data_IF_193894416589
#
_entry.id   IF_193894416589
#
_cell.length_a   1.000
_cell.length_b   1.000
_cell.length_c   1.000
_cell.angle_alpha   90.00
_cell.angle_beta   90.00
_cell.angle_gamma   90.00
#
_symmetry.space_group_name_H-M   'P 1'
#
loop_
_entity.id
_entity.type
_entity.pdbx_description
1 polymer ?
#
# COMPACT_ATOMS: atom_id res chain seq x y z
N UNK A 1 -156.90 142.91 81.95
CA UNK A 1 -157.85 143.89 82.77
C UNK A 1 -156.70 143.11 84.47
N UNK A 2 -157.65 144.21 85.21
CA UNK A 2 -157.18 143.82 86.34
C UNK A 2 -157.04 142.41 87.08
N UNK A 3 -156.59 142.11 88.22
CA UNK A 3 -155.89 142.46 89.13
C UNK A 3 -154.66 141.29 89.93
N UNK A 4 -154.38 141.62 90.82
CA UNK A 4 -154.41 142.60 92.20
C UNK A 4 -152.84 142.82 93.03
N UNK A 5 -152.72 142.93 94.61
CA UNK A 5 -151.34 143.05 95.15
C UNK A 5 -152.20 141.58 95.92
N UNK A 6 -151.54 141.44 97.35
CA UNK A 6 -150.09 141.52 98.05
C UNK A 6 -149.14 140.82 98.15
N UNK A 7 -147.65 141.23 98.20
CA UNK A 7 -146.80 141.09 100.02
C UNK A 7 -146.90 139.96 100.32
N UNK A 8 -145.45 139.54 101.51
CA UNK A 8 -143.87 140.32 101.34
C UNK A 8 -143.01 139.57 101.76
N UNK A 9 -141.77 140.28 101.88
CA UNK A 9 -140.09 139.88 102.47
C UNK A 9 -139.69 138.23 102.08
N UNK A 10 -138.81 138.30 102.21
CA UNK A 10 -137.47 137.40 102.01
C UNK A 10 -137.00 136.80 100.81
N UNK A 11 -136.28 137.62 99.92
CA UNK A 11 -135.40 137.78 99.09
C UNK A 11 -134.28 138.13 98.31
N UNK A 12 -133.54 138.06 99.25
CA UNK A 12 -132.00 138.57 99.00
C UNK A 12 -130.67 137.65 99.07
N UNK A 13 -130.66 136.60 97.94
CA UNK A 13 -129.25 136.26 97.85
C UNK A 13 -128.80 135.29 96.95
N UNK A 14 -129.44 135.16 95.36
CA UNK A 14 -129.33 134.38 94.24
C UNK A 14 -129.12 135.16 92.83
N UNK A 15 -128.07 136.25 93.23
CA UNK A 15 -127.96 136.99 91.98
C UNK A 15 -126.43 136.71 91.52
N UNK A 16 -125.48 136.49 92.27
CA UNK A 16 -124.28 137.08 91.84
C UNK A 16 -123.47 135.62 91.32
N UNK A 17 -123.33 134.27 91.38
CA UNK A 17 -123.11 133.40 91.16
C UNK A 17 -122.96 133.04 89.59
N UNK A 18 -123.83 133.00 88.42
CA UNK A 18 -124.31 132.84 87.68
C UNK A 18 -123.31 133.62 86.53
N UNK A 19 -123.16 134.70 86.69
CA UNK A 19 -122.27 135.59 85.80
C UNK A 19 -120.60 135.03 85.66
N UNK A 20 -120.19 134.43 86.78
CA UNK A 20 -118.57 133.99 86.39
C UNK A 20 -118.85 132.93 85.32
N UNK A 21 -119.36 132.09 85.75
CA UNK A 21 -119.37 130.96 84.45
C UNK A 21 -119.00 131.04 83.03
N UNK A 22 -120.13 132.50 82.74
CA UNK A 22 -120.07 132.38 81.21
C UNK A 22 -118.60 133.37 81.06
N UNK A 23 -117.76 133.80 81.25
CA UNK A 23 -116.55 134.33 81.60
C UNK A 23 -115.43 133.67 81.50
N UNK A 24 -115.24 132.46 82.14
CA UNK A 24 -114.41 131.31 82.24
C UNK A 24 -114.82 130.57 80.91
N UNK A 25 -115.81 130.40 80.30
CA UNK A 25 -115.92 129.71 79.20
C UNK A 25 -115.38 130.14 77.92
N UNK A 26 -115.66 131.32 78.03
CA UNK A 26 -115.32 132.65 77.02
C UNK A 26 -113.16 132.77 76.07
N UNK A 27 -112.78 132.23 77.70
CA UNK A 27 -111.39 131.94 77.69
C UNK A 27 -111.25 130.81 76.90
N UNK A 28 -111.78 129.83 77.25
CA UNK A 28 -111.58 128.20 76.65
C UNK A 28 -111.71 128.35 75.34
N UNK A 29 -112.75 128.69 74.88
CA UNK A 29 -113.03 129.17 73.48
C UNK A 29 -111.69 129.77 72.57
N UNK A 30 -111.30 131.12 73.27
CA UNK A 30 -109.86 131.48 72.35
C UNK A 30 -109.13 130.39 72.50
N UNK A 31 -108.72 130.25 73.55
CA UNK A 31 -107.42 128.75 73.33
C UNK A 31 -107.62 127.82 72.46
N UNK A 32 -108.89 127.65 72.11
CA UNK A 32 -109.00 126.14 71.19
C UNK A 32 -108.70 126.73 70.19
N UNK A 33 -109.13 128.06 69.39
CA UNK A 33 -108.66 129.15 68.39
C UNK A 33 -107.20 128.96 68.06
N UNK A 34 -106.61 129.50 68.73
CA UNK A 34 -105.30 129.73 69.42
C UNK A 34 -104.67 128.35 68.66
N UNK A 35 -104.99 127.29 69.41
CA UNK A 35 -104.31 125.79 69.23
C UNK A 35 -104.82 125.43 67.81
N UNK A 36 -106.00 125.55 67.36
CA UNK A 36 -106.31 125.26 65.56
C UNK A 36 -105.59 126.00 64.52
N UNK A 37 -105.44 127.30 65.28
CA UNK A 37 -104.28 128.08 63.81
C UNK A 37 -103.30 128.14 64.13
N UNK A 38 -102.39 127.38 65.16
CA UNK A 38 -101.26 126.86 65.35
C UNK A 38 -101.02 125.41 64.77
N UNK A 39 -102.07 124.44 65.01
CA UNK A 39 -102.17 123.04 64.37
C UNK A 39 -102.17 123.51 62.29
N UNK A 40 -102.71 124.46 62.14
CA UNK A 40 -103.20 124.55 60.69
C UNK A 40 -101.57 125.21 59.92
N UNK A 41 -101.01 126.02 61.09
CA UNK A 41 -99.87 126.89 60.48
C UNK A 41 -98.70 125.38 60.32
N UNK A 42 -98.70 123.90 61.32
CA UNK A 42 -97.99 123.12 61.27
C UNK A 42 -98.14 122.47 60.31
N UNK A 43 -99.91 122.04 59.74
CA UNK A 43 -100.02 121.17 58.78
C UNK A 43 -99.49 121.54 57.35
N UNK A 44 -99.69 123.43 57.16
CA UNK A 44 -98.70 123.86 55.81
C UNK A 44 -97.66 123.64 55.92
N UNK A 45 -96.77 123.68 56.68
CA UNK A 45 -95.29 123.43 56.96
C UNK A 45 -95.19 122.09 56.65
N UNK A 46 -95.83 121.05 56.92
CA UNK A 46 -95.84 119.77 56.73
C UNK A 46 -96.27 119.53 55.30
N UNK A 47 -97.10 120.05 54.63
CA UNK A 47 -97.30 120.19 52.98
C UNK A 47 -96.42 120.51 52.55
N UNK A 48 -95.32 121.24 52.62
CA UNK A 48 -93.83 122.01 52.11
C UNK A 48 -92.90 120.97 52.60
N UNK A 49 -93.21 119.77 53.17
CA UNK A 49 -91.96 119.20 53.32
C UNK A 49 -91.77 117.55 52.75
N UNK A 50 -91.82 117.87 51.11
CA UNK A 50 -91.66 116.69 50.00
C UNK A 50 -90.33 116.59 49.93
N UNK A 51 -89.45 115.93 50.58
CA UNK A 51 -88.35 115.58 50.27
C UNK A 51 -88.06 114.89 49.53
N UNK A 52 -87.75 114.63 47.84
CA UNK A 52 -87.89 113.38 47.04
C UNK A 52 -87.45 114.12 45.47
N UNK A 53 -86.63 112.99 44.61
CA UNK A 53 -86.93 113.66 43.26
C UNK A 53 -88.28 114.10 42.44
N UNK A 54 -88.38 114.86 41.49
CA UNK A 54 -89.40 114.74 40.77
C UNK A 54 -90.09 113.41 40.12
N UNK A 55 -90.98 112.27 40.48
CA UNK A 55 -91.13 110.95 39.61
C UNK A 55 -90.35 111.15 38.62
N UNK A 56 -90.80 111.91 37.34
CA UNK A 56 -90.09 111.95 35.83
C UNK A 56 -88.59 111.70 35.92
N UNK A 57 -87.79 112.42 36.99
CA UNK A 57 -86.65 112.32 37.21
C UNK A 57 -86.16 110.59 38.27
N UNK A 58 -86.66 110.32 38.96
CA UNK A 58 -86.92 109.07 39.43
C UNK A 58 -87.46 107.64 38.40
N UNK A 59 -88.38 107.98 37.49
CA UNK A 59 -88.30 107.53 36.54
C UNK A 59 -86.66 106.90 35.54
N UNK A 60 -86.67 108.26 34.88
CA UNK A 60 -85.08 108.46 34.34
C UNK A 60 -83.83 108.09 35.12
N UNK A 61 -83.81 108.03 36.13
CA UNK A 61 -82.85 107.37 36.95
C UNK A 61 -83.16 105.63 36.86
N UNK A 62 -84.38 104.95 37.60
CA UNK A 62 -84.90 103.69 37.41
C UNK A 62 -84.40 102.96 36.12
N UNK A 63 -84.79 103.87 34.58
CA UNK A 63 -84.13 102.95 33.83
C UNK A 63 -83.11 103.62 33.07
N UNK A 64 -82.35 103.89 33.81
CA UNK A 64 -81.21 103.96 33.43
C UNK A 64 -79.89 102.99 34.19
N UNK A 65 -80.30 102.97 35.46
CA UNK A 65 -80.16 101.73 36.28
C UNK A 65 -80.15 100.44 36.09
N UNK A 66 -81.69 100.56 35.19
CA UNK A 66 -82.21 98.98 34.43
C UNK A 66 -81.29 98.82 33.33
N UNK A 67 -81.38 100.04 31.98
CA UNK A 67 -80.15 99.92 30.98
C UNK A 67 -78.94 98.94 31.24
N UNK A 68 -78.62 99.60 32.38
CA UNK A 68 -77.13 99.13 32.62
C UNK A 68 -76.86 97.90 33.67
N UNK A 69 -78.28 97.58 34.38
CA UNK A 69 -78.36 96.13 34.52
C UNK A 69 -77.99 94.83 33.95
N UNK A 70 -79.17 95.18 32.69
CA UNK A 70 -79.32 94.83 31.27
C UNK A 70 -78.14 94.43 30.69
N UNK A 71 -77.56 95.58 30.44
CA UNK A 71 -76.15 95.57 29.74
C UNK A 71 -74.99 95.25 30.78
N UNK A 72 -74.48 95.21 32.34
CA UNK A 72 -74.17 94.49 33.00
C UNK A 72 -74.68 92.91 32.83
N UNK A 73 -75.68 92.28 32.89
CA UNK A 73 -75.93 91.02 33.11
C UNK A 73 -75.47 90.43 31.29
N UNK A 74 -76.08 91.18 30.23
CA UNK A 74 -75.11 90.90 29.39
C UNK A 74 -73.72 90.54 29.00
N UNK A 75 -73.10 90.91 29.13
CA UNK A 75 -71.61 91.31 29.47
C UNK A 75 -71.40 90.16 30.53
N UNK A 76 -71.67 89.64 31.72
CA UNK A 76 -71.38 88.84 32.61
C UNK A 76 -71.83 87.66 31.78
N UNK A 77 -73.08 87.41 30.72
CA UNK A 77 -73.29 86.31 30.69
C UNK A 77 -72.11 85.85 29.22
N UNK A 78 -71.86 86.89 28.39
CA UNK A 78 -70.52 87.04 27.43
C UNK A 78 -69.45 87.05 28.08
N UNK A 79 -68.44 86.94 29.03
CA UNK A 79 -68.07 86.82 29.88
C UNK A 79 -68.28 85.16 30.08
N UNK A 80 -69.31 84.76 30.75
CA UNK A 80 -69.40 83.57 31.52
C UNK A 80 -69.29 81.94 30.43
N UNK A 81 -70.01 83.05 29.59
CA UNK A 81 -69.99 81.71 27.99
C UNK A 81 -68.21 81.56 27.61
N UNK A 82 -67.61 82.65 27.36
CA UNK A 82 -66.34 82.88 27.08
C UNK A 82 -65.57 81.62 27.68
N UNK A 83 -65.96 81.92 29.43
CA UNK A 83 -65.16 80.60 30.16
C UNK A 83 -65.92 79.26 30.25
N UNK A 84 -66.44 79.29 29.64
CA UNK A 84 -67.42 77.83 29.31
C UNK A 84 -66.70 77.22 28.14
N UNK A 85 -66.96 77.93 27.03
CA UNK A 85 -65.84 77.93 25.45
C UNK A 85 -64.59 77.60 25.26
N UNK A 86 -63.66 78.22 26.56
CA UNK A 86 -62.83 77.82 26.88
C UNK A 86 -62.25 76.73 27.90
N UNK A 87 -63.39 76.43 28.79
CA UNK A 87 -62.84 75.04 29.54
C UNK A 87 -63.00 73.93 28.76
N UNK A 88 -64.36 73.74 27.65
CA UNK A 88 -64.43 73.10 26.67
C UNK A 88 -63.04 72.67 26.10
N UNK A 89 -62.36 73.76 25.17
CA UNK A 89 -61.50 73.88 24.36
C UNK A 89 -60.41 73.65 25.35
N UNK A 90 -60.30 73.36 26.45
CA UNK A 90 -58.93 72.85 27.59
C UNK A 90 -58.96 71.74 27.98
N UNK A 91 -60.64 71.11 27.93
CA UNK A 91 -60.99 69.66 28.24
C UNK A 91 -60.79 68.63 26.82
N UNK A 92 -61.13 69.32 26.29
CA UNK A 92 -60.82 68.65 24.59
C UNK A 92 -59.26 68.52 24.19
N UNK A 93 -58.47 69.53 24.21
CA UNK A 93 -57.10 69.53 24.69
C UNK A 93 -55.75 68.84 25.79
N UNK A 94 -57.27 68.27 26.53
CA UNK A 94 -56.68 67.22 27.41
C UNK A 94 -56.67 66.23 27.04
N UNK A 95 -57.95 65.66 26.86
CA UNK A 95 -58.83 64.08 26.22
C UNK A 95 -57.52 63.76 24.96
N UNK A 96 -57.52 64.84 24.00
CA UNK A 96 -56.15 64.53 22.73
C UNK A 96 -54.99 64.64 22.92
N UNK A 97 -54.53 65.05 24.38
CA UNK A 97 -52.63 64.81 24.81
C UNK A 97 -53.37 63.66 25.69
N UNK A 98 -54.25 62.74 26.27
CA UNK A 98 -54.23 61.45 27.15
C UNK A 98 -54.45 60.68 25.84
N UNK A 99 -54.99 60.58 24.54
CA UNK A 99 -55.59 59.78 23.55
C UNK A 99 -53.62 59.60 22.78
N UNK A 100 -53.61 60.42 22.54
CA UNK A 100 -52.13 60.82 21.52
C UNK A 100 -50.89 59.95 22.54
N UNK A 101 -50.97 60.09 23.98
CA UNK A 101 -49.73 59.69 24.88
C UNK A 101 -50.27 57.96 25.27
N UNK A 102 -51.50 57.78 25.09
CA UNK A 102 -51.73 56.16 25.12
C UNK A 102 -51.27 55.71 23.77
N UNK A 103 -51.91 56.32 22.68
CA UNK A 103 -51.38 55.63 21.14
C UNK A 103 -49.85 55.34 21.06
N UNK A 104 -49.14 56.36 21.84
CA UNK A 104 -47.82 56.56 21.86
C UNK A 104 -47.58 55.34 22.39
N UNK A 105 -47.91 55.17 23.47
CA UNK A 105 -47.68 54.09 24.62
C UNK A 105 -48.23 52.71 23.77
N UNK A 106 -49.09 52.59 23.22
CA UNK A 106 -49.28 51.24 22.15
C UNK A 106 -48.38 50.82 21.43
N UNK A 107 -48.12 52.10 20.63
CA UNK A 107 -47.03 52.03 19.88
C UNK A 107 -45.53 51.44 20.19
N UNK A 108 -45.45 52.16 21.24
CA UNK A 108 -44.06 51.78 22.47
C UNK A 108 -44.40 50.35 22.45
N UNK A 109 -45.13 49.40 22.74
CA UNK A 109 -45.46 48.37 22.82
C UNK A 109 -45.40 47.20 21.99
N UNK A 110 -45.71 47.95 21.13
CA UNK A 110 -45.75 47.04 19.68
C UNK A 110 -44.25 46.93 19.19
N UNK A 111 -43.57 48.07 18.96
CA UNK A 111 -42.19 47.82 18.78
C UNK A 111 -41.43 47.21 19.90
N UNK A 112 -41.80 47.41 21.44
CA UNK A 112 -40.96 46.63 21.69
C UNK A 112 -40.94 45.19 21.92
N UNK A 113 -42.50 44.38 21.59
CA UNK A 113 -42.74 43.27 20.96
C UNK A 113 -42.02 43.09 19.88
N UNK A 114 -41.90 43.59 19.59
CA UNK A 114 -41.60 43.23 17.57
C UNK A 114 -40.16 43.27 17.68
N UNK A 115 -39.04 44.17 18.36
CA UNK A 115 -37.55 44.45 19.03
C UNK A 115 -37.48 42.52 19.70
N UNK A 116 -38.25 42.40 20.50
CA UNK A 116 -38.34 40.93 21.11
C UNK A 116 -38.60 39.60 20.07
N UNK A 117 -39.08 39.38 19.38
CA UNK A 117 -39.11 38.79 18.37
C UNK A 117 -37.86 38.54 17.67
N UNK A 118 -37.38 39.89 16.87
CA UNK A 118 -36.22 39.61 16.67
C UNK A 118 -35.07 39.51 17.12
N UNK A 119 -35.11 39.51 18.39
CA UNK A 119 -34.05 39.14 19.13
C UNK A 119 -33.72 38.01 18.97
N UNK A 120 -34.96 37.05 19.59
CA UNK A 120 -34.71 35.68 19.32
C UNK A 120 -34.55 34.67 18.49
N UNK A 121 -35.09 35.80 17.20
CA UNK A 121 -34.83 34.66 15.36
C UNK A 121 -33.05 35.22 15.53
N UNK A 122 -32.56 36.66 15.81
CA UNK A 122 -31.28 36.39 15.79
C UNK A 122 -30.52 35.52 16.79
N UNK A 123 -31.28 34.85 17.91
CA UNK A 123 -29.78 33.82 18.72
C UNK A 123 -30.80 33.07 18.29
N UNK A 124 -31.86 32.65 17.86
CA UNK A 124 -31.67 30.74 17.43
C UNK A 124 -30.46 31.11 15.64
N UNK A 125 -30.54 31.80 14.73
CA UNK A 125 -29.68 32.14 13.61
C UNK A 125 -28.44 32.22 14.05
N UNK A 126 -27.73 32.70 15.19
CA UNK A 126 -26.36 32.25 15.63
C UNK A 126 -26.34 30.97 16.19
N UNK A 127 -27.20 30.42 16.62
CA UNK A 127 -27.08 29.07 17.36
C UNK A 127 -27.37 27.99 16.22
N UNK A 128 -28.09 28.74 15.01
CA UNK A 128 -27.65 27.35 13.96
C UNK A 128 -26.18 27.49 13.48
N UNK A 129 -25.98 29.10 12.73
CA UNK A 129 -24.63 29.40 12.39
C UNK A 129 -23.46 28.82 13.42
N UNK A 130 -23.38 28.53 14.61
CA UNK A 130 -22.61 27.68 15.67
C UNK A 130 -22.48 26.26 15.42
N UNK A 131 -23.68 25.54 15.07
CA UNK A 131 -23.73 23.80 15.03
C UNK A 131 -23.36 24.04 13.22
N UNK A 132 -23.48 25.12 11.95
CA UNK A 132 -23.12 24.40 11.22
C UNK A 132 -21.37 24.70 11.11
N UNK A 133 -20.64 25.94 11.71
CA UNK A 133 -19.47 25.78 12.09
C UNK A 133 -18.88 24.76 12.77
N UNK A 134 -19.25 24.05 13.80
CA UNK A 134 -18.54 22.61 14.28
C UNK A 134 -19.05 22.17 13.35
N UNK A 135 -19.92 21.73 12.58
CA UNK A 135 -20.30 20.31 11.46
C UNK A 135 -18.95 20.97 10.14
N UNK A 136 -19.23 21.78 10.17
CA UNK A 136 -17.58 22.13 8.56
C UNK A 136 -16.73 22.08 9.19
N UNK A 137 -16.44 22.31 10.34
CA UNK A 137 -14.61 21.98 10.85
C UNK A 137 -14.54 20.64 11.09
N UNK A 138 -15.96 19.82 11.73
CA UNK A 138 -15.72 18.02 11.74
C UNK A 138 -16.21 17.64 10.32
N UNK A 139 -16.23 18.23 9.33
CA UNK A 139 -16.17 17.83 8.25
C UNK A 139 -14.74 18.00 7.22
N UNK A 140 -14.43 19.67 7.67
CA UNK A 140 -12.91 19.77 7.27
C UNK A 140 -11.72 18.76 7.91
N UNK A 141 -12.16 17.82 9.10
CA UNK A 141 -10.90 17.06 9.71
C UNK A 141 -11.19 16.37 9.20
N UNK A 142 -12.38 15.34 8.70
CA UNK A 142 -12.74 14.22 8.04
C UNK A 142 -11.81 14.48 6.71
N UNK A 143 -11.89 15.60 6.02
CA UNK A 143 -11.03 15.45 4.68
C UNK A 143 -10.04 15.65 4.38
N UNK A 144 -9.13 16.17 5.75
CA UNK A 144 -7.93 15.86 5.79
C UNK A 144 -7.22 14.85 5.89
N UNK A 145 -7.98 13.93 7.28
CA UNK A 145 -7.68 12.38 7.07
C UNK A 145 -8.15 11.74 5.84
N UNK A 146 -8.91 11.83 4.97
CA UNK A 146 -9.08 11.12 3.97
C UNK A 146 -8.41 11.37 2.74
N UNK A 147 -7.67 12.59 2.73
CA UNK A 147 -6.54 12.67 1.97
C UNK A 147 -5.50 12.53 2.38
N UNK A 148 -4.84 12.48 3.90
CA UNK A 148 -3.55 11.79 4.44
C UNK A 148 -3.56 10.15 4.00
N UNK A 149 -4.68 9.86 4.33
CA UNK A 149 -4.67 8.21 3.98
C UNK A 149 -4.61 7.72 2.61
N UNK A 150 -5.23 8.66 1.48
CA UNK A 150 -5.10 8.47 0.32
C UNK A 150 -3.67 8.63 -0.28
N UNK A 151 -2.64 9.73 0.39
CA UNK A 151 -1.21 10.36 -0.36
C UNK A 151 -1.12 8.63 0.45
N UNK A 152 -0.93 8.61 1.91
CA UNK A 152 -0.08 6.95 2.09
C UNK A 152 -0.62 5.91 1.42
N UNK A 153 -1.44 5.79 0.87
CA UNK A 153 -2.00 4.95 -0.28
C UNK A 153 -0.91 5.27 -1.55
N UNK A 154 -1.22 5.98 -1.94
CA UNK A 154 -0.67 6.29 -3.15
C UNK A 154 0.94 5.97 -3.04
N UNK A 155 1.52 6.67 -1.90
CA UNK A 155 3.12 6.38 -1.63
C UNK A 155 3.44 4.99 -1.40
N UNK A 156 2.20 3.79 -0.94
CA UNK A 156 2.85 2.32 -0.70
C UNK A 156 2.21 1.91 -1.66
N UNK A 157 1.08 2.10 -2.41
CA UNK A 157 1.63 1.83 -4.02
C UNK A 157 2.25 1.89 -4.92
N UNK A 158 3.00 3.39 -4.62
CA UNK A 158 3.99 3.49 -5.43
C UNK A 158 5.87 2.72 -5.43
N UNK A 159 5.68 2.25 -3.79
CA UNK A 159 6.86 1.55 -3.47
C UNK A 159 6.28 -0.27 -3.93
N UNK A 160 5.32 -0.60 -3.58
CA UNK A 160 5.34 -2.00 -4.45
C UNK A 160 5.09 -1.80 -5.91
N UNK A 161 4.72 -0.86 -6.69
CA UNK A 161 5.15 -0.71 -8.13
C UNK A 161 6.47 -0.85 -8.21
N UNK A 162 7.23 -0.28 -8.16
CA UNK A 162 8.72 -0.52 -7.75
C UNK A 162 9.79 -1.66 -7.23
N UNK A 163 9.43 -2.05 -6.32
CA UNK A 163 9.19 -3.85 -5.71
C UNK A 163 9.26 -4.74 -7.28
N UNK A 164 8.05 -4.30 -7.61
CA UNK A 164 7.60 -5.41 -8.68
C UNK A 164 8.27 -5.29 -9.60
N UNK A 165 8.51 -3.77 -9.93
CA UNK A 165 9.52 -3.68 -11.27
C UNK A 165 10.87 -4.12 -11.20
N UNK A 166 11.65 -3.84 -9.71
CA UNK A 166 13.12 -4.72 -9.53
C UNK A 166 12.78 -6.39 -9.93
N UNK A 167 11.80 -6.99 -9.27
CA UNK A 167 11.75 -8.29 -9.60
C UNK A 167 11.12 -8.61 -11.14
N UNK A 168 10.93 -7.68 -12.09
CA UNK A 168 10.72 -7.86 -13.32
C UNK A 168 11.72 -8.09 -14.33
N UNK A 169 12.95 -6.73 -13.71
CA UNK A 169 14.35 -6.97 -14.08
C UNK A 169 14.95 -8.09 -13.76
N UNK A 170 15.21 -8.22 -12.27
CA UNK A 170 15.60 -9.80 -11.89
C UNK A 170 15.25 -10.98 -12.79
N UNK A 171 13.95 -11.07 -13.08
CA UNK A 171 13.66 -12.51 -13.86
C UNK A 171 14.19 -11.96 -15.35
N UNK A 172 13.95 -10.70 -15.94
CA UNK A 172 14.11 -10.66 -17.08
C UNK A 172 15.71 -10.79 -17.11
N UNK A 173 16.67 -10.69 -16.17
CA UNK A 173 18.06 -11.07 -16.16
C UNK A 173 18.36 -12.68 -16.31
N UNK A 174 17.71 -13.46 -15.09
CA UNK A 174 17.66 -14.39 -15.57
C UNK A 174 17.62 -15.64 -16.54
N UNK A 175 15.93 -15.01 -16.95
CA UNK A 175 15.82 -15.64 -18.17
C UNK A 175 16.96 -15.24 -19.38
N UNK A 176 17.64 -13.91 -19.64
CA UNK A 176 18.85 -13.87 -20.64
C UNK A 176 19.41 -14.85 -20.28
N UNK A 177 20.06 -15.09 -19.09
CA UNK A 177 20.95 -16.25 -18.49
C UNK A 177 20.68 -17.48 -19.23
N UNK A 178 19.81 -17.75 -19.27
CA UNK A 178 18.70 -19.27 -18.99
C UNK A 178 18.78 -19.26 -20.62
N UNK A 179 19.05 -18.25 -21.52
CA UNK A 179 19.23 -18.40 -22.71
C UNK A 179 20.47 -18.44 -23.47
N UNK A 180 21.22 -17.91 -22.93
CA UNK A 180 22.78 -17.99 -23.39
C UNK A 180 23.36 -19.33 -22.38
N UNK A 181 22.73 -20.15 -21.98
CA UNK A 181 22.97 -21.06 -21.33
C UNK A 181 22.83 -22.29 -22.03
N UNK A 182 20.83 -22.18 -22.96
CA UNK A 182 20.34 -23.06 -23.64
C UNK A 182 21.31 -22.95 -25.03
N UNK A 183 21.72 -21.91 -25.83
CA UNK A 183 22.71 -22.23 -26.63
C UNK A 183 23.92 -22.64 -26.44
N UNK A 184 24.66 -22.43 -25.52
CA UNK A 184 25.87 -23.08 -25.53
C UNK A 184 25.71 -24.94 -25.30
N UNK A 185 24.50 -25.13 -24.78
CA UNK A 185 23.70 -26.83 -24.19
C UNK A 185 23.97 -27.24 -26.07
N UNK A 186 23.41 -26.13 -26.26
CA UNK A 186 23.02 -26.58 -28.31
C UNK A 186 24.34 -27.13 -28.93
N UNK A 187 25.33 -26.07 -28.37
CA UNK A 187 26.41 -26.07 -28.97
C UNK A 187 27.01 -27.20 -28.68
N UNK A 188 27.48 -27.82 -27.44
CA UNK A 188 27.93 -28.75 -27.09
C UNK A 188 26.81 -30.03 -27.64
N UNK A 189 25.39 -30.41 -27.48
CA UNK A 189 25.13 -31.19 -28.35
C UNK A 189 25.55 -31.80 -29.62
N UNK A 190 25.68 -30.37 -30.05
CA UNK A 190 25.88 -30.62 -31.72
C UNK A 190 27.39 -31.32 -31.61
N UNK A 191 28.45 -30.65 -31.07
CA UNK A 191 29.78 -31.36 -31.07
C UNK A 191 29.62 -32.49 -30.63
N UNK A 192 29.21 -32.90 -29.56
CA UNK A 192 28.57 -34.39 -28.92
C UNK A 192 28.51 -35.48 -30.21
N UNK A 193 27.14 -35.05 -30.86
CA UNK A 193 26.98 -35.80 -32.29
C UNK A 193 27.96 -35.63 -33.69
N UNK A 194 28.46 -34.63 -33.40
CA UNK A 194 29.65 -34.66 -34.94
C UNK A 194 30.73 -35.49 -34.16
N UNK A 195 30.79 -35.00 -32.78
CA UNK A 195 32.20 -36.37 -32.57
C UNK A 195 31.62 -37.76 -32.44
N UNK A 196 30.26 -38.21 -32.49
CA UNK A 196 30.05 -39.34 -32.70
C UNK A 196 30.10 -39.84 -33.51
N UNK A 197 29.29 -39.28 -34.86
CA UNK A 197 29.62 -39.46 -36.17
C UNK A 197 30.97 -39.59 -36.06
N UNK A 198 31.92 -39.18 -36.02
CA UNK A 198 33.42 -39.30 -36.66
C UNK A 198 33.88 -40.19 -36.35
N UNK A 199 33.77 -40.50 -34.57
CA UNK A 199 34.54 -41.35 -34.16
C UNK A 199 33.79 -43.03 -34.80
N UNK A 200 32.77 -43.17 -34.80
CA UNK A 200 31.93 -43.95 -35.41
C UNK A 200 32.23 -44.39 -36.79
N UNK A 201 32.57 -43.11 -37.58
CA UNK A 201 33.06 -43.53 -39.14
C UNK A 201 34.36 -43.84 -38.87
N UNK A 202 35.39 -43.55 -38.20
CA UNK A 202 36.53 -43.72 -38.05
C UNK A 202 36.78 -45.45 -37.73
N UNK A 203 36.11 -45.86 -36.33
CA UNK A 203 36.24 -47.32 -36.41
C UNK A 203 35.51 -48.11 -37.15
N UNK A 204 34.25 -48.07 -37.98
CA UNK A 204 33.82 -48.80 -39.20
C UNK A 204 35.17 -48.53 -40.65
N UNK A 205 35.53 -47.63 -40.40
CA UNK A 205 36.43 -47.77 -41.73
C UNK A 205 38.15 -48.30 -40.56
N UNK A 206 38.02 -48.30 -39.80
CA UNK A 206 39.41 -49.14 -39.50
C UNK A 206 39.15 -51.15 -39.43
N UNK A 207 37.83 -51.28 -38.85
CA UNK A 207 37.53 -52.40 -39.10
C UNK A 207 37.36 -53.18 -40.23
N UNK A 208 36.98 -52.49 -41.44
CA UNK A 208 37.31 -52.51 -42.91
C UNK A 208 38.79 -52.52 -43.14
N UNK A 209 39.42 -52.23 -42.91
CA UNK A 209 40.77 -52.31 -43.30
C UNK A 209 41.89 -53.62 -42.60
N UNK A 210 40.93 -53.94 -41.20
CA UNK A 210 41.52 -54.84 -40.57
C UNK A 210 40.67 -56.25 -41.15
N UNK A 211 39.62 -55.93 -41.84
CA UNK A 211 39.13 -57.29 -42.36
C UNK A 211 39.70 -57.01 -43.66
N UNK A 212 39.66 -56.13 -44.76
CA UNK A 212 41.07 -56.41 -45.65
C UNK A 212 42.37 -56.98 -45.85
N UNK A 213 43.04 -56.47 -44.64
CA UNK A 213 44.23 -57.11 -44.25
C UNK A 213 44.35 -58.86 -43.90
N UNK A 214 43.46 -59.13 -43.48
CA UNK A 214 43.14 -60.20 -42.78
C UNK A 214 42.66 -61.32 -43.95
N UNK A 215 41.94 -61.00 -44.93
CA UNK A 215 41.39 -61.64 -45.93
C UNK A 215 42.59 -61.90 -46.87
N UNK A 216 43.70 -60.31 -47.07
CA UNK A 216 44.82 -60.95 -47.60
C UNK A 216 45.45 -61.65 -47.19
N UNK A 217 45.99 -61.70 -45.82
CA UNK A 217 46.47 -62.83 -45.08
C UNK A 217 45.88 -64.18 -45.18
N UNK A 218 45.23 -64.39 -45.48
CA UNK A 218 44.12 -65.37 -45.32
C UNK A 218 44.74 -66.58 -46.61
N UNK A 219 44.37 -64.79 -47.87
CA UNK A 219 44.46 -65.58 -49.04
C UNK A 219 46.77 -66.30 -49.21
N UNK A 220 47.81 -65.36 -48.09
CA UNK A 220 48.86 -65.31 -48.42
C UNK A 220 48.86 -66.70 -48.13
N UNK A 221 48.57 -66.81 -47.00
CA UNK A 221 48.13 -68.43 -45.87
C UNK A 221 48.53 -69.41 -47.09
N UNK A 222 46.76 -69.55 -47.24
CA UNK A 222 46.31 -70.80 -48.62
C UNK A 222 47.29 -71.02 -49.33
N UNK A 223 48.45 -69.69 -50.16
CA UNK A 223 49.11 -70.02 -51.22
C UNK A 223 49.97 -70.32 -50.79
N UNK A 224 50.94 -70.44 -49.22
CA UNK A 224 51.98 -70.83 -48.73
C UNK A 224 51.72 -72.17 -48.36
N UNK A 225 50.27 -72.46 -47.78
CA UNK A 225 49.99 -73.51 -47.57
C UNK A 225 50.36 -74.77 -48.84
N UNK A 226 49.39 -74.34 -50.01
CA UNK A 226 49.25 -75.44 -50.56
C UNK A 226 50.71 -75.38 -51.53
N UNK A 227 52.18 -74.23 -51.67
CA UNK A 227 53.22 -74.08 -51.75
C UNK A 227 54.40 -75.56 -51.43
N UNK A 228 54.04 -75.56 -49.91
CA UNK A 228 54.92 -76.37 -49.07
C UNK A 228 54.04 -77.50 -49.19
N UNK A 229 52.51 -77.86 -49.06
CA UNK A 229 52.71 -79.35 -49.20
C UNK A 229 52.81 -80.04 -50.95
N UNK A 230 52.72 -79.46 -51.33
CA UNK A 230 52.97 -79.67 -52.95
C UNK A 230 54.78 -80.03 -53.18
N UNK A 231 55.40 -79.49 -52.25
CA UNK A 231 56.69 -79.49 -52.08
C UNK A 231 57.00 -80.93 -51.75
N UNK A 232 56.51 -80.61 -49.74
CA UNK A 232 56.62 -82.09 -49.45
C UNK A 232 56.28 -83.17 -50.43
N UNK A 233 54.88 -83.14 -50.47
CA UNK A 233 54.65 -84.25 -51.68
C UNK A 233 55.39 -84.88 -52.71
N UNK A 234 56.03 -83.99 -53.66
CA UNK A 234 57.36 -84.25 -54.39
C UNK A 234 58.12 -85.37 -53.82
N UNK A 235 58.78 -84.20 -52.36
CA UNK A 235 59.83 -84.96 -52.04
C UNK A 235 59.70 -86.67 -51.30
N UNK A 236 58.67 -86.45 -50.60
CA UNK A 236 58.07 -88.03 -50.01
C UNK A 236 58.20 -89.11 -51.13
N UNK A 237 57.06 -88.72 -52.10
CA UNK A 237 57.16 -90.03 -53.26
C UNK A 237 58.36 -90.68 -53.51
N UNK A 238 59.41 -89.77 -53.70
CA UNK A 238 60.89 -90.56 -54.83
C UNK A 238 61.12 -91.22 -53.53
N UNK A 239 61.62 -90.59 -52.19
CA UNK A 239 61.73 -91.45 -51.06
C UNK A 239 61.13 -92.27 -50.28
N UNK A 240 59.89 -92.58 -50.16
CA UNK A 240 59.31 -93.94 -50.03
C UNK A 240 59.34 -94.93 -50.70
N UNK A 241 59.44 -94.61 -52.26
CA UNK A 241 60.04 -95.54 -53.04
C UNK A 241 61.82 -95.73 -53.25
N UNK A 242 62.21 -95.06 -52.55
CA UNK A 242 63.76 -95.27 -52.00
C UNK A 242 63.32 -96.22 -50.82
N UNK A 243 63.23 -96.06 -49.81
CA UNK A 243 62.66 -97.12 -48.54
C UNK A 243 62.17 -98.11 -49.30
N UNK A 244 61.44 -98.50 -49.81
CA UNK A 244 60.95 -99.83 -50.56
C UNK A 244 61.91 -101.05 -51.16
N UNK A 245 62.76 -99.98 -52.04
CA UNK A 245 63.79 -100.29 -52.43
C UNK A 245 65.62 -100.87 -51.47
N UNK A 246 65.37 -100.13 -50.34
CA UNK A 246 66.02 -100.42 -49.18
C UNK A 246 65.82 -101.87 -48.42
N UNK A 247 64.42 -101.89 -48.08
CA UNK A 247 63.99 -103.09 -47.74
C UNK A 247 63.64 -104.12 -48.46
N UNK A 248 63.58 -103.85 -49.88
CA UNK A 248 63.75 -105.56 -50.61
C UNK A 248 65.26 -105.21 -50.98
N UNK A 249 66.07 -104.58 -50.62
CA UNK A 249 67.94 -105.20 -51.10
C UNK A 249 68.10 -105.54 -49.69
N UNK A 250 67.58 -104.70 -47.90
CA UNK A 250 68.17 -105.85 -46.63
C UNK A 250 67.70 -106.73 -46.93
N UNK A 251 66.61 -107.34 -47.31
CA UNK A 251 66.05 -108.62 -47.60
C UNK A 251 66.59 -109.42 -48.43
N UNK A 252 67.43 -108.90 -49.51
CA UNK A 252 67.94 -109.74 -50.11
C UNK A 252 69.01 -110.11 -49.81
N UNK A 253 70.12 -109.10 -48.99
CA UNK A 253 71.44 -109.01 -48.05
C UNK A 253 70.95 -110.37 -47.02
N UNK A 254 69.89 -110.26 -46.45
CA UNK A 254 69.55 -111.41 -45.72
C UNK A 254 69.24 -113.05 -45.60
N UNK A 255 68.67 -113.00 -47.14
CA UNK A 255 68.29 -114.28 -47.66
C UNK A 255 69.35 -114.89 -47.91
N UNK A 256 70.80 -114.30 -48.28
CA UNK A 256 72.06 -114.80 -49.05
C UNK A 256 72.95 -115.15 -47.66
N UNK A 257 72.53 -115.26 -46.73
CA UNK A 257 73.67 -115.42 -45.80
C UNK A 257 73.67 -116.79 -45.15
N UNK A 258 72.69 -117.80 -44.85
CA UNK A 258 72.97 -119.10 -45.01
C UNK A 258 73.53 -120.30 -45.18
N UNK A 259 74.01 -119.64 -46.78
CA UNK A 259 74.71 -121.03 -47.67
C UNK A 259 75.83 -119.83 -48.21
N UNK A 260 77.09 -119.57 -47.01
CA UNK A 260 78.58 -119.89 -47.45
C UNK A 260 79.84 -120.12 -46.80
N UNK A 261 80.80 -120.42 -46.90
CA UNK A 261 81.62 -120.64 -46.02
C UNK A 261 82.34 -119.29 -45.24
N UNK A 262 82.92 -119.29 -44.48
CA UNK A 262 83.86 -119.95 -43.72
C UNK A 262 84.86 -119.78 -44.09
N UNK A 263 86.18 -119.68 -42.78
CA UNK A 263 87.89 -119.72 -43.66
C UNK A 263 87.33 -118.05 -43.70
N UNK A 264 88.78 -117.06 -43.79
CA UNK A 264 88.90 -115.95 -44.04
C UNK A 264 90.29 -115.53 -43.55
N UNK A 265 90.72 -114.22 -44.21
CA UNK A 265 91.65 -113.70 -43.10
C UNK A 265 92.13 -111.89 -43.58
N UNK A 266 92.85 -111.47 -42.85
CA UNK A 266 93.13 -109.89 -43.25
C UNK A 266 92.71 -108.53 -44.14
N UNK A 267 92.05 -107.77 -43.37
CA UNK A 267 92.18 -106.51 -43.86
C UNK A 267 91.78 -106.06 -45.08
N UNK A 268 90.34 -106.05 -45.99
CA UNK A 268 90.04 -105.26 -46.26
C UNK A 268 89.20 -104.37 -45.72
N UNK A 269 89.33 -102.79 -46.05
CA UNK A 269 88.73 -101.17 -45.70
C UNK A 269 87.07 -101.08 -46.24
N UNK A 270 86.67 -102.47 -46.73
CA UNK A 270 85.51 -102.25 -47.34
C UNK A 270 83.85 -102.15 -46.43
N UNK A 271 83.38 -101.30 -46.75
CA UNK A 271 82.24 -100.65 -45.75
C UNK A 271 81.34 -102.30 -46.29
N UNK A 272 80.63 -102.83 -44.61
CA UNK A 272 79.83 -103.73 -44.74
C UNK A 272 78.58 -103.31 -45.38
N UNK A 273 78.22 -103.83 -47.21
CA UNK A 273 77.29 -102.96 -47.92
C UNK A 273 75.77 -102.85 -46.97
N UNK A 274 75.69 -103.92 -46.65
CA UNK A 274 74.23 -103.74 -45.52
C UNK A 274 74.70 -102.50 -44.61
N UNK A 275 75.95 -102.12 -43.60
CA UNK A 275 75.74 -101.16 -42.80
C UNK A 275 75.18 -100.00 -43.61
N UNK A 276 76.10 -99.34 -44.62
CA UNK A 276 75.52 -98.45 -45.83
C UNK A 276 74.08 -98.87 -45.94
N UNK A 277 73.36 -99.57 -46.33
CA UNK A 277 71.89 -99.23 -46.95
C UNK A 277 71.34 -99.29 -45.24
N UNK A 278 71.29 -99.96 -44.11
CA UNK A 278 71.16 -99.60 -43.35
C UNK A 278 71.12 -97.94 -42.72
N UNK A 279 72.46 -97.44 -42.76
CA UNK A 279 72.51 -95.94 -42.77
C UNK A 279 71.87 -94.85 -43.60
N UNK A 280 71.64 -95.35 -44.76
CA UNK A 280 70.90 -94.74 -45.85
C UNK A 280 69.11 -94.90 -45.34
N UNK A 281 68.97 -96.02 -45.08
CA UNK A 281 67.67 -96.18 -44.68
C UNK A 281 67.19 -95.30 -43.41
N UNK A 282 67.87 -95.09 -42.61
CA UNK A 282 67.64 -94.57 -41.21
C UNK A 282 67.51 -93.00 -41.64
N UNK A 283 68.35 -92.64 -42.36
CA UNK A 283 68.25 -91.15 -43.08
C UNK A 283 67.33 -90.76 -43.59
N UNK A 284 66.58 -91.46 -44.31
CA UNK A 284 65.38 -91.40 -45.13
C UNK A 284 64.06 -91.52 -44.21
N UNK A 285 64.46 -93.03 -43.72
CA UNK A 285 63.34 -93.47 -42.48
C UNK A 285 62.80 -91.73 -41.36
N UNK A 286 63.90 -91.02 -40.67
CA UNK A 286 64.05 -90.33 -40.27
C UNK A 286 63.71 -89.15 -41.11
N UNK A 287 63.84 -88.40 -42.35
CA UNK A 287 64.05 -87.27 -42.67
C UNK A 287 62.43 -87.59 -43.28
N UNK A 288 61.55 -88.65 -43.78
CA UNK A 288 60.13 -89.05 -43.95
C UNK A 288 59.55 -88.53 -42.51
N UNK A 289 59.74 -89.41 -41.53
CA UNK A 289 58.97 -89.21 -40.37
C UNK A 289 58.84 -87.26 -39.68
N UNK A 290 60.12 -87.08 -40.03
CA UNK A 290 60.07 -85.54 -39.37
C UNK A 290 59.56 -84.88 -40.19
N UNK A 291 59.39 -85.00 -42.10
CA UNK A 291 58.76 -84.50 -42.71
C UNK A 291 57.01 -84.26 -42.72
N UNK A 292 56.47 -85.62 -42.23
CA UNK A 292 55.19 -86.15 -41.62
C UNK A 292 54.54 -85.63 -40.54
N UNK A 293 55.78 -85.28 -39.42
CA UNK A 293 55.26 -84.57 -38.42
C UNK A 293 54.93 -83.03 -38.85
N UNK A 294 55.92 -82.20 -39.35
CA UNK A 294 55.55 -81.12 -40.08
C UNK A 294 54.40 -80.98 -40.88
N UNK A 295 54.05 -81.81 -41.47
CA UNK A 295 53.06 -82.06 -42.34
C UNK A 295 51.31 -82.34 -41.26
N UNK A 296 51.86 -83.03 -40.28
CA UNK A 296 50.40 -83.18 -39.11
C UNK A 296 50.79 -80.93 -38.80
N UNK A 297 51.92 -81.00 -37.88
CA UNK A 297 51.62 -79.89 -37.44
C UNK A 297 50.83 -78.90 -38.29
N UNK A 298 51.47 -78.90 -39.61
CA UNK A 298 50.08 -77.80 -40.32
C UNK A 298 49.05 -78.14 -40.28
N UNK A 299 48.67 -78.77 -40.69
CA UNK A 299 47.30 -79.69 -40.41
C UNK A 299 46.95 -79.23 -39.32
N UNK A 300 47.03 -79.51 -38.03
CA UNK A 300 46.43 -79.07 -37.08
C UNK A 300 46.29 -77.42 -37.00
N UNK A 301 47.45 -76.66 -37.38
CA UNK A 301 47.43 -75.14 -37.58
C UNK A 301 46.48 -74.55 -38.39
N UNK A 302 46.02 -75.35 -39.95
CA UNK A 302 44.95 -74.76 -40.78
C UNK A 302 43.94 -75.48 -40.09
N UNK A 303 43.64 -75.79 -39.28
CA UNK A 303 41.93 -76.44 -38.76
C UNK A 303 41.74 -75.73 -37.44
N UNK A 304 43.03 -75.58 -36.83
CA UNK A 304 42.60 -74.72 -35.60
C UNK A 304 41.92 -73.67 -35.52
N UNK A 305 42.16 -72.58 -37.14
CA UNK A 305 40.94 -71.34 -36.92
C UNK A 305 39.99 -71.92 -38.08
N UNK A 306 39.43 -72.73 -38.26
CA UNK A 306 38.27 -73.14 -39.22
C UNK A 306 37.12 -72.89 -37.98
N UNK A 307 37.03 -71.99 -37.25
CA UNK A 307 35.88 -71.86 -36.20
C UNK A 307 34.83 -70.80 -36.63
N UNK A 308 34.92 -69.86 -37.59
CA UNK A 308 34.08 -69.10 -38.35
C UNK A 308 34.00 -68.77 -39.56
N UNK A 309 35.18 -68.34 -40.60
CA UNK A 309 35.23 -68.40 -41.77
C UNK A 309 35.64 -69.62 -42.26
N UNK A 310 35.00 -70.17 -43.19
CA UNK A 310 35.88 -71.10 -44.34
C UNK A 310 36.73 -70.28 -45.62
N UNK A 311 38.07 -71.15 -45.60
CA UNK A 311 38.79 -70.43 -46.50
C UNK A 311 38.52 -70.36 -47.71
N UNK A 312 38.85 -69.59 -48.80
CA UNK A 312 38.26 -69.88 -50.32
C UNK A 312 38.84 -70.74 -51.23
N UNK A 313 39.93 -71.22 -50.80
CA UNK A 313 40.78 -72.50 -51.43
C UNK A 313 40.95 -73.20 -50.58
N UNK A 314 40.09 -73.71 -49.57
CA UNK A 314 40.32 -75.11 -48.91
C UNK A 314 39.95 -76.56 -49.37
N UNK A 315 39.34 -76.41 -50.28
CA UNK A 315 39.71 -77.93 -51.06
C UNK A 315 40.94 -78.30 -51.84
N UNK A 316 41.82 -77.54 -52.06
CA UNK A 316 43.08 -78.08 -53.12
C UNK A 316 44.06 -77.72 -51.73
N UNK A 317 43.94 -77.47 -50.62
CA UNK A 317 44.68 -77.76 -49.41
C UNK A 317 44.11 -79.30 -48.55
N UNK A 318 42.85 -79.54 -48.37
CA UNK A 318 42.74 -80.90 -48.26
C UNK A 318 42.96 -81.75 -49.03
N UNK A 319 42.71 -81.57 -50.33
CA UNK A 319 43.29 -82.55 -51.58
C UNK A 319 44.91 -82.98 -51.13
N UNK A 320 45.75 -81.87 -50.83
CA UNK A 320 46.93 -82.03 -50.64
C UNK A 320 47.38 -82.80 -49.73
N UNK A 321 46.57 -82.51 -48.36
CA UNK A 321 46.65 -83.14 -47.51
C UNK A 321 46.32 -84.81 -47.36
N UNK A 322 45.40 -85.16 -48.15
CA UNK A 322 44.85 -86.71 -48.49
C UNK A 322 45.49 -87.13 -49.26
N UNK A 323 46.79 -86.46 -50.26
CA UNK A 323 47.63 -87.19 -50.98
C UNK A 323 48.67 -87.60 -50.23
N UNK A 324 49.00 -86.62 -49.28
CA UNK A 324 50.43 -86.82 -48.27
C UNK A 324 49.74 -87.87 -47.09
N UNK A 325 48.64 -87.84 -46.75
CA UNK A 325 48.12 -89.39 -46.05
C UNK A 325 48.23 -90.54 -46.96
N UNK A 326 47.94 -90.35 -48.59
CA UNK A 326 48.19 -91.91 -49.39
C UNK A 326 49.72 -92.08 -49.32
N UNK A 327 50.67 -91.08 -49.24
CA UNK A 327 52.09 -91.41 -48.97
C UNK A 327 52.21 -92.05 -47.81
N UNK A 328 51.88 -91.66 -46.32
CA UNK A 328 52.45 -92.16 -45.28
C UNK A 328 51.30 -93.32 -44.80
N UNK A 329 50.54 -94.05 -45.77
CA UNK A 329 50.11 -95.33 -45.58
C UNK A 329 50.60 -96.45 -46.52
N UNK A 330 51.39 -96.01 -47.48
CA UNK A 330 51.88 -96.59 -48.72
C UNK A 330 53.04 -96.73 -47.29
N UNK A 331 54.06 -96.02 -46.86
CA UNK A 331 55.03 -95.97 -46.02
C UNK A 331 55.41 -96.96 -45.08
N UNK A 332 53.82 -96.63 -44.24
CA UNK A 332 53.68 -97.78 -43.19
C UNK A 332 53.33 -99.22 -43.50
N UNK A 333 52.91 -99.40 -44.75
CA UNK A 333 52.64 -100.79 -45.21
C UNK A 333 54.01 -101.37 -45.65
N UNK A 334 55.17 -100.89 -45.55
CA UNK A 334 56.22 -101.32 -45.91
C UNK A 334 56.74 -101.70 -44.34
N UNK A 335 57.11 -102.57 -44.55
CA UNK A 335 57.54 -103.51 -43.02
C UNK A 335 58.90 -103.17 -42.69
N UNK A 336 58.80 -102.82 -41.89
CA UNK A 336 60.53 -101.90 -40.85
C UNK A 336 61.26 -103.06 -40.85
N UNK A 337 62.84 -103.13 -41.82
CA UNK A 337 63.36 -104.19 -41.41
C UNK A 337 64.28 -104.13 -40.08
N UNK A 338 64.70 -105.67 -39.50
CA UNK A 338 65.63 -105.50 -38.54
C UNK A 338 67.06 -105.37 -38.89
N UNK A 339 67.47 -103.76 -38.54
CA UNK A 339 68.66 -103.40 -38.33
C UNK A 339 69.53 -103.34 -37.52
N UNK A 340 70.35 -103.82 -37.78
CA UNK A 340 71.72 -104.41 -37.00
C UNK A 340 72.61 -103.03 -36.09
N UNK A 341 72.23 -101.84 -36.76
CA UNK A 341 72.51 -100.49 -36.30
C UNK A 341 71.79 -100.05 -34.90
N UNK A 342 70.33 -100.68 -34.88
CA UNK A 342 69.72 -99.83 -33.86
C UNK A 342 69.49 -100.42 -32.75
N UNK A 343 70.02 -102.12 -32.66
CA UNK A 343 70.07 -102.86 -31.12
C UNK A 343 70.75 -101.94 -30.13
N UNK A 344 70.24 -101.97 -29.12
CA UNK A 344 70.93 -101.24 -27.85
C UNK A 344 72.04 -101.78 -26.82
N UNK A 345 72.96 -101.30 -27.66
CA UNK A 345 74.53 -101.45 -26.11
C UNK A 345 74.39 -100.94 -25.05
N UNK A 346 74.22 -101.79 -23.62
CA UNK A 346 73.73 -101.12 -22.86
C UNK A 346 74.86 -100.09 -22.08
N UNK A 347 74.58 -98.90 -21.88
CA UNK A 347 75.73 -98.41 -20.96
C UNK A 347 74.94 -97.08 -19.97
N UNK A 348 75.79 -96.76 -18.72
CA UNK A 348 74.91 -95.89 -17.75
C UNK A 348 74.96 -94.51 -18.12
N UNK A 349 73.55 -94.23 -17.16
CA UNK A 349 74.11 -92.43 -16.01
C UNK A 349 74.72 -91.47 -17.36
N UNK A 350 73.60 -90.36 -16.98
CA UNK A 350 74.28 -88.92 -16.15
C UNK A 350 73.00 -88.47 -16.17
N UNK A 351 72.97 -87.58 -15.11
CA UNK A 351 71.83 -86.56 -14.64
C UNK A 351 72.26 -84.72 -14.84
N UNK A 352 71.26 -84.28 -15.36
CA UNK A 352 71.46 -82.96 -14.94
C UNK A 352 70.43 -82.27 -16.04
N UNK A 353 69.74 -80.89 -15.54
CA UNK A 353 69.84 -80.23 -14.07
C UNK A 353 68.68 -79.54 -13.58
N UNK A 354 69.48 -78.44 -13.37
CA UNK A 354 68.08 -77.39 -12.59
C UNK A 354 67.39 -76.34 -13.24
N UNK A 355 65.76 -75.75 -12.94
CA UNK A 355 65.50 -74.42 -12.57
C UNK A 355 64.57 -74.64 -11.44
N UNK A 356 65.03 -73.59 -10.94
CA UNK A 356 64.36 -73.03 -9.88
C UNK A 356 63.17 -71.65 -10.11
N UNK A 357 62.08 -71.69 -8.66
CA UNK A 357 62.11 -70.25 -7.63
C UNK A 357 60.91 -69.75 -8.29
N UNK A 358 59.93 -69.50 -7.56
CA UNK A 358 59.17 -68.75 -7.35
C UNK A 358 58.76 -67.73 -5.97
N UNK A 359 58.38 -66.81 -5.62
CA UNK A 359 57.96 -66.40 -4.07
C UNK A 359 56.96 -65.18 -4.52
N UNK A 360 55.87 -65.89 -3.52
CA UNK A 360 55.19 -64.96 -2.31
C UNK A 360 55.70 -63.47 -2.49
N UNK A 361 54.59 -62.51 -2.14
CA UNK A 361 53.45 -62.76 -1.50
C UNK A 361 53.04 -61.23 -0.95
N UNK A 362 51.69 -61.30 -0.26
CA UNK A 362 50.65 -60.48 0.59
C UNK A 362 50.33 -59.53 -0.70
N UNK A 363 48.96 -58.49 0.68
CA UNK A 363 48.16 -57.57 0.31
C UNK A 363 48.24 -57.01 1.85
N UNK A 364 47.22 -56.37 2.19
CA UNK A 364 46.74 -54.72 2.59
C UNK A 364 46.97 -54.47 4.10
N UNK A 365 46.66 -53.46 3.76
CA UNK A 365 46.07 -52.33 5.02
C UNK A 365 45.54 -50.48 4.98
N UNK A 366 44.60 -50.19 4.64
CA UNK A 366 43.51 -49.33 5.39
C UNK A 366 44.13 -48.82 6.20
N UNK A 367 44.34 -47.05 7.06
CA UNK A 367 43.14 -46.76 7.82
C UNK A 367 43.25 -45.31 7.93
N UNK A 368 42.17 -44.95 8.01
CA UNK A 368 42.07 -43.49 8.84
C UNK A 368 42.35 -41.63 8.68
N UNK A 369 41.43 -40.97 9.25
CA UNK A 369 41.48 -39.27 8.56
C UNK A 369 41.38 -38.60 9.83
N UNK A 370 42.40 -37.61 9.65
CA UNK A 370 41.94 -36.17 10.60
C UNK A 370 42.79 -34.72 9.96
N UNK A 371 42.24 -33.85 9.71
CA UNK A 371 42.06 -32.54 10.23
C UNK A 371 43.50 -31.91 9.72
N UNK A 372 43.82 -30.39 10.02
CA UNK A 372 43.11 -28.93 10.24
C UNK A 372 43.62 -27.66 9.90
N UNK A 373 43.47 -26.53 10.46
CA UNK A 373 44.05 -25.39 9.84
C UNK A 373 43.32 -24.18 9.03
N UNK A 374 43.20 -23.12 9.04
CA UNK A 374 43.95 -22.35 9.86
C UNK A 374 43.49 -20.42 8.87
N UNK A 375 43.49 -19.23 9.63
CA UNK A 375 43.23 -18.30 10.53
C UNK A 375 43.28 -17.38 10.51
N UNK A 376 43.04 -16.20 11.55
CA UNK A 376 43.09 -14.76 11.61
C UNK A 376 42.90 -14.10 10.82
N UNK A 377 43.19 -12.54 11.30
CA UNK A 377 42.67 -10.95 11.18
C UNK A 377 43.36 -9.76 11.76
N UNK A 378 43.60 -8.80 11.19
CA UNK A 378 43.67 -7.80 12.59
C UNK A 378 42.92 -6.10 11.98
N UNK A 379 42.13 -5.86 12.87
CA UNK A 379 42.24 -4.47 13.61
C UNK A 379 42.63 -3.39 12.94
N UNK A 380 41.61 -2.05 13.45
CA UNK A 380 41.45 -1.15 14.00
C UNK A 380 42.42 -0.15 13.93
N UNK A 381 42.28 1.42 14.51
CA UNK A 381 41.89 1.70 15.89
C UNK A 381 41.15 3.10 15.82
N UNK A 382 40.34 3.43 17.04
CA UNK A 382 40.07 4.53 17.84
C UNK A 382 40.08 6.09 16.86
N UNK A 383 38.88 7.41 17.39
CA UNK A 383 38.52 7.18 18.77
C UNK A 383 37.09 8.24 18.67
N UNK A 384 36.46 9.19 19.17
CA UNK A 384 36.39 9.33 20.32
C UNK A 384 34.70 9.47 20.98
N UNK A 385 34.70 10.24 22.80
CA UNK A 385 33.54 10.89 23.01
C UNK A 385 31.69 10.25 22.69
N UNK A 386 31.20 10.29 23.47
CA UNK A 386 30.40 11.51 24.75
C UNK A 386 29.95 11.41 26.04
N UNK A 387 29.49 11.66 26.88
CA UNK A 387 28.93 11.78 28.62
C UNK A 387 27.66 11.43 28.65
N UNK A 388 27.24 11.79 29.89
CA UNK A 388 25.93 11.17 30.34
C UNK A 388 25.07 12.40 30.13
N UNK A 389 24.21 12.54 30.07
CA UNK A 389 22.85 13.11 30.12
C UNK A 389 21.15 12.61 30.87
N UNK A 390 20.61 13.11 31.85
CA UNK A 390 19.34 12.27 32.39
C UNK A 390 18.11 13.13 32.13
N UNK A 391 16.95 12.77 31.25
CA UNK A 391 15.59 13.17 30.85
C UNK A 391 14.97 14.21 32.09
N UNK A 392 15.40 13.37 32.98
CA UNK A 392 14.64 14.51 34.47
C UNK A 392 15.38 15.85 34.79
N UNK A 393 16.42 16.53 33.85
CA UNK A 393 16.85 17.31 34.21
C UNK A 393 16.82 18.46 33.47
N UNK A 394 15.66 18.09 32.03
CA UNK A 394 15.20 18.88 30.89
C UNK A 394 13.89 19.93 31.64
N UNK A 395 13.07 18.78 32.08
CA UNK A 395 12.03 19.12 33.29
C UNK A 395 12.07 20.79 33.86
N UNK A 396 13.10 20.31 34.71
CA UNK A 396 13.47 21.52 35.86
C UNK A 396 13.94 22.66 35.35
N UNK A 397 14.35 22.84 33.86
CA UNK A 397 14.94 23.70 33.15
C UNK A 397 13.27 24.90 32.76
N UNK A 398 12.82 23.81 32.27
CA UNK A 398 10.94 24.50 31.21
C UNK A 398 10.37 25.28 32.45
N UNK A 399 10.30 24.30 33.99
CA UNK A 399 9.57 25.25 34.76
C UNK A 399 9.95 26.49 35.63
N UNK A 400 11.94 26.94 35.27
CA UNK A 400 12.38 28.06 35.55
C UNK A 400 12.22 29.11 34.44
N UNK A 401 11.55 28.78 33.09
CA UNK A 401 11.86 30.00 32.59
C UNK A 401 10.16 30.53 32.54
N UNK A 402 8.91 30.13 33.12
CA UNK A 402 7.44 30.73 33.40
C UNK A 402 7.30 31.49 34.88
N UNK A 403 8.53 32.55 35.59
CA UNK A 403 8.15 32.93 36.81
C UNK A 403 9.27 33.76 37.15
N UNK A 404 9.39 34.74 35.86
CA UNK A 404 9.58 36.37 37.13
C UNK A 404 9.00 37.38 36.29
N UNK A 405 8.59 38.63 36.73
CA UNK A 405 8.54 40.38 36.03
C UNK A 405 6.64 40.15 35.77
N UNK A 406 6.76 40.49 37.01
CA UNK A 406 5.55 41.22 37.24
C UNK A 406 5.66 42.50 38.60
N UNK A 407 5.95 43.50 37.79
CA UNK A 407 6.42 44.89 38.64
C UNK A 407 5.36 45.67 37.52
N UNK A 408 4.83 46.76 38.74
CA UNK A 408 3.56 47.70 38.28
C UNK A 408 4.17 49.00 37.80
N UNK A 409 3.21 49.28 36.57
CA UNK A 409 2.89 50.24 35.72
C UNK A 409 1.71 50.14 35.31
N UNK A 410 0.43 50.81 35.24
CA UNK A 410 0.25 52.36 36.40
C UNK A 410 -1.22 52.61 36.17
N UNK A 411 -1.98 53.71 36.58
CA UNK A 411 -3.25 54.36 36.64
C UNK A 411 -2.91 55.76 35.94
N UNK A 412 -4.21 56.13 35.60
CA UNK A 412 -4.51 58.11 35.23
C UNK A 412 -3.75 57.93 33.43
N UNK A 413 -5.55 58.27 32.86
CA UNK A 413 -5.08 59.11 32.10
C UNK A 413 -4.45 59.85 30.88
N UNK A 414 -4.84 59.33 29.70
CA UNK A 414 -5.20 59.80 28.14
C UNK A 414 -6.30 58.80 27.75
N UNK A 415 -7.42 59.77 27.25
CA UNK A 415 -7.33 61.67 27.32
C UNK A 415 -8.75 61.93 26.49
N UNK A 416 -9.37 63.06 27.07
CA UNK A 416 -10.66 63.31 26.40
C UNK A 416 -10.61 62.86 24.92
N UNK A 417 -11.35 62.76 24.01
CA UNK A 417 -11.41 63.04 22.45
C UNK A 417 -13.06 63.27 22.21
N UNK A 418 -13.10 64.87 21.89
CA UNK A 418 -14.37 65.61 21.34
C UNK A 418 -15.43 64.83 19.97
N UNK A 419 -16.48 64.92 20.54
CA UNK A 419 -17.32 63.72 19.87
C UNK A 419 -18.52 64.79 18.71
N UNK A 420 -17.97 66.19 18.51
CA UNK A 420 -19.00 67.18 18.16
C UNK A 420 -18.35 67.65 17.44
N UNK A 421 -18.45 66.77 15.63
CA UNK A 421 -18.39 67.07 14.30
C UNK A 421 -19.68 66.18 13.87
N UNK A 422 -20.86 66.14 14.89
CA UNK A 422 -22.68 65.16 14.14
C UNK A 422 -23.44 66.52 14.41
N UNK A 423 -23.31 67.45 15.39
CA UNK A 423 -24.45 68.58 15.40
C UNK A 423 -24.58 69.73 14.15
N UNK A 424 -23.37 69.66 13.29
CA UNK A 424 -22.92 70.95 12.42
C UNK A 424 -23.78 70.62 11.04
N UNK A 425 -24.14 69.43 10.92
CA UNK A 425 -24.87 69.04 9.57
C UNK A 425 -26.81 69.47 9.60
N UNK A 426 -27.07 69.30 10.36
CA UNK A 426 -28.60 69.74 10.67
C UNK A 426 -29.35 71.03 10.79
N UNK A 427 -28.71 72.27 10.70
CA UNK A 427 -28.33 73.61 10.99
C UNK A 427 -28.38 74.05 9.31
N UNK A 428 -27.99 73.73 8.73
CA UNK A 428 -27.74 74.02 7.37
C UNK A 428 -28.49 73.94 6.24
N UNK A 429 -30.17 73.25 6.46
CA UNK A 429 -30.65 73.07 5.89
C UNK A 429 -32.26 73.86 4.96
N UNK A 430 -32.02 74.85 5.18
CA UNK A 430 -33.38 75.45 4.93
C UNK A 430 -33.42 76.76 5.20
N UNK A 431 -33.30 77.34 3.40
CA UNK A 431 -33.60 78.75 3.29
C UNK A 431 -33.78 79.10 1.47
N UNK A 432 -34.24 80.09 1.58
CA UNK A 432 -34.41 81.29 -0.22
C UNK A 432 -34.09 79.75 -1.94
N UNK A 433 -35.48 79.89 -2.04
CA UNK A 433 -35.99 79.54 -3.32
C UNK A 433 -35.92 80.99 -4.11
N UNK A 434 -35.69 80.33 -5.57
CA UNK A 434 -35.77 81.50 -6.81
C UNK A 434 -34.42 82.11 -7.40
N UNK A 435 -33.98 82.32 -8.41
CA UNK A 435 -34.65 82.25 -9.95
C UNK A 435 -33.76 82.23 -11.32
N UNK A 436 -33.95 81.64 -11.89
CA UNK A 436 -34.31 81.91 -13.43
C UNK A 436 -33.82 83.72 -13.44
N UNK A 437 -33.07 83.69 -14.41
CA UNK A 437 -33.57 83.31 -16.05
C UNK A 437 -32.20 83.10 -16.84
N UNK A 438 -32.90 83.07 -18.14
CA UNK A 438 -31.15 83.72 -19.19
C UNK A 438 -30.26 84.81 -19.06
#
# INVERSE_FOLDING_TARGET
MHSEKPSIEDQEKMSDEKAKVTIEALKEALEQIRICSRLEGLLLKKKTLSLGDSPEIHAQKVDKLKVLSESLASSTSKAEKRILDHRSQKEEALEVRVAKADEANEKEKEIVAEISVLEKQRDELEAELKRVNISLAAVNARLRNAREERDQFDEANSQIVEHLKTKEDEVSKSIAACKVEADILTTWLNFLEDTWVLQRSYSEAKEKQVNDELERHEDYFVKLAIHLLSGYKKELEPSVIRIEKFVESLKNLSGGLEIASNVGNEDSKALNPRKNIEEEYLDYEAKIITTFSVVDNMREQFYAKKGASSRKDDTSVEELFDDIEKLRAKFESIERPNLELEAPTPKADDSSEKSPGSPSHISPQKVATLKSNTDEHPREPAVEADEMLDPAAELARLESEFGKDAQDYSTEEIGDWEFDELERELRSGDTATKKLDL
#
